data_IF_234332083983
#
_entry.id   IF_234332083983
#
_cell.length_a   1.000
_cell.length_b   1.000
_cell.length_c   1.000
_cell.angle_alpha   90.00
_cell.angle_beta   90.00
_cell.angle_gamma   90.00
#
_symmetry.space_group_name_H-M   'P 1'
#
loop_
_entity.id
_entity.type
_entity.pdbx_description
1 polymer ?
#
# COMPACT_ATOMS: atom_id res chain seq x y z
N UNK A 1 2.03 2.11 22.11
CA UNK A 1 1.69 0.54 22.70
C UNK A 1 2.54 0.29 24.19
N UNK A 2 3.71 0.52 24.15
CA UNK A 2 4.44 0.43 25.51
C UNK A 2 3.94 0.38 27.17
N UNK A 3 2.81 1.23 27.03
CA UNK A 3 2.05 1.60 28.10
C UNK A 3 0.90 0.79 28.50
N UNK A 4 0.16 0.01 26.88
CA UNK A 4 -0.73 -1.39 27.11
C UNK A 4 -0.17 -2.18 27.37
N UNK A 5 0.86 -2.80 27.35
CA UNK A 5 1.87 -4.37 27.55
C UNK A 5 1.97 -3.76 28.72
N UNK A 6 2.51 -2.93 29.28
CA UNK A 6 2.84 -2.77 30.96
C UNK A 6 1.82 -2.85 31.84
N UNK A 7 0.30 -2.51 31.48
CA UNK A 7 -0.50 -2.59 32.00
C UNK A 7 -1.37 -4.11 31.98
N UNK A 8 -1.16 -4.59 30.67
CA UNK A 8 -1.24 -5.74 30.42
C UNK A 8 -0.57 -6.99 30.89
N UNK A 9 0.28 -7.18 30.90
CA UNK A 9 1.43 -8.55 30.76
C UNK A 9 1.48 -8.75 32.29
N UNK A 10 2.01 -7.89 33.37
CA UNK A 10 2.29 -8.39 34.87
C UNK A 10 0.95 -9.00 35.20
N UNK A 11 -0.23 -8.49 34.79
CA UNK A 11 -1.53 -9.05 35.65
C UNK A 11 -1.88 -10.48 35.30
N UNK A 12 -1.25 -10.75 33.62
CA UNK A 12 -1.88 -11.91 33.75
C UNK A 12 -0.95 -13.44 33.25
N UNK A 13 0.36 -13.03 33.40
CA UNK A 13 1.62 -13.64 33.04
C UNK A 13 2.13 -14.68 33.76
N UNK A 14 1.29 -14.93 35.01
CA UNK A 14 1.37 -16.12 36.06
C UNK A 14 0.56 -16.86 35.88
N UNK A 15 -1.10 -16.62 34.74
CA UNK A 15 -2.26 -17.51 34.57
C UNK A 15 -1.56 -17.88 33.27
N UNK A 16 -0.47 -17.78 32.34
CA UNK A 16 -0.54 -18.43 30.86
C UNK A 16 0.24 -18.97 30.78
N UNK A 17 0.53 -20.29 30.28
CA UNK A 17 1.10 -21.56 29.64
C UNK A 17 2.26 -20.98 28.97
N UNK A 18 3.46 -21.75 29.25
CA UNK A 18 4.58 -21.26 28.52
C UNK A 18 4.52 -21.09 27.21
N UNK A 19 3.60 -22.19 26.05
CA UNK A 19 3.81 -21.96 24.54
C UNK A 19 2.85 -20.13 24.52
N UNK A 20 1.58 -20.16 25.05
CA UNK A 20 0.89 -18.90 25.10
C UNK A 20 2.26 -17.58 25.19
N UNK A 21 2.83 -17.85 26.94
CA UNK A 21 4.40 -16.92 26.91
C UNK A 21 4.79 -16.67 26.03
N UNK A 22 5.33 -17.69 25.14
CA UNK A 22 6.41 -17.75 23.85
C UNK A 22 5.60 -16.72 22.79
N UNK A 23 4.18 -17.04 22.62
CA UNK A 23 3.32 -16.60 21.52
C UNK A 23 3.30 -15.15 21.66
N UNK A 24 2.99 -14.84 22.89
CA UNK A 24 2.88 -13.47 23.57
C UNK A 24 4.30 -12.72 22.90
N UNK A 25 5.44 -13.23 23.95
CA UNK A 25 6.42 -12.48 23.16
C UNK A 25 6.60 -11.88 21.86
N UNK A 26 6.31 -13.02 21.07
CA UNK A 26 6.59 -12.81 19.71
C UNK A 26 5.83 -11.66 19.12
N UNK A 27 4.42 -11.82 19.69
CA UNK A 27 3.67 -10.91 19.21
C UNK A 27 4.07 -9.26 19.40
N UNK A 28 4.37 -9.22 20.36
CA UNK A 28 4.36 -7.73 20.95
C UNK A 28 6.17 -7.45 20.42
N UNK A 29 7.24 -8.59 20.29
CA UNK A 29 8.32 -8.20 19.83
C UNK A 29 8.16 -7.45 17.95
N UNK A 30 7.89 -8.36 17.83
CA UNK A 30 7.72 -8.10 16.00
C UNK A 30 7.37 -6.66 15.98
N UNK A 31 6.12 -5.75 16.09
CA UNK A 31 5.59 -4.35 15.30
C UNK A 31 6.69 -3.60 15.82
N UNK A 32 7.33 -3.60 17.27
CA UNK A 32 8.61 -3.13 17.05
C UNK A 32 9.72 -3.29 16.66
N UNK A 33 10.15 -4.53 15.89
CA UNK A 33 10.98 -4.75 15.06
C UNK A 33 10.59 -4.18 13.68
N UNK A 34 9.35 -4.25 13.45
CA UNK A 34 9.46 -3.84 12.01
C UNK A 34 8.86 -2.35 12.44
N UNK A 35 8.68 -1.56 13.10
CA UNK A 35 8.50 0.07 13.50
C UNK A 35 10.03 0.41 13.53
N UNK A 36 10.79 -0.20 14.21
CA UNK A 36 12.04 0.31 13.98
C UNK A 36 12.70 0.78 12.24
N UNK A 37 12.47 -1.17 11.95
CA UNK A 37 12.96 -1.09 10.40
C UNK A 37 12.28 -0.15 9.54
N UNK A 38 10.82 0.13 9.58
CA UNK A 38 9.95 1.22 8.85
C UNK A 38 11.01 2.78 9.07
N UNK A 39 11.01 3.03 9.74
CA UNK A 39 12.14 3.95 10.51
C UNK A 39 13.22 4.73 10.60
N UNK A 40 13.91 3.53 10.49
CA UNK A 40 15.89 3.48 10.55
C UNK A 40 16.27 3.03 8.76
N UNK A 41 15.65 2.48 8.02
CA UNK A 41 16.00 1.64 7.26
C UNK A 41 15.59 3.35 5.55
N UNK A 42 16.55 3.46 5.01
CA UNK A 42 16.39 4.37 3.99
C UNK A 42 14.91 4.25 3.19
N UNK A 43 14.24 4.63 3.50
CA UNK A 43 12.86 4.88 1.86
C UNK A 43 13.00 4.82 0.99
N UNK A 44 14.27 5.10 0.30
CA UNK A 44 14.83 5.58 -1.31
C UNK A 44 14.92 6.62 -1.48
N UNK A 45 15.44 7.61 -0.27
CA UNK A 45 16.25 9.10 -0.27
C UNK A 45 16.92 8.90 -2.47
N UNK A 46 16.58 9.85 -2.82
CA UNK A 46 17.06 9.80 -4.41
C UNK A 46 18.17 11.29 -3.97
N UNK A 47 19.63 11.03 -4.54
CA UNK A 47 20.77 11.66 -4.12
C UNK A 47 21.71 11.30 -5.43
N UNK A 48 22.68 12.57 -5.54
CA UNK A 48 23.05 12.58 -7.33
C UNK A 48 23.90 11.60 -7.29
N UNK A 49 24.42 10.48 -6.23
CA UNK A 49 25.05 9.13 -6.15
C UNK A 49 24.31 8.15 -6.81
N UNK A 50 23.34 8.11 -6.45
CA UNK A 50 21.92 6.76 -6.78
C UNK A 50 21.00 7.28 -7.48
N UNK A 51 20.79 8.46 -8.19
CA UNK A 51 19.90 8.98 -9.46
C UNK A 51 20.14 8.03 -10.59
N UNK A 52 21.21 7.60 -11.14
CA UNK A 52 20.91 6.70 -12.53
C UNK A 52 20.29 5.27 -11.82
N UNK A 53 20.43 4.88 -10.92
CA UNK A 53 20.04 3.67 -10.24
C UNK A 53 18.40 3.72 -10.40
N UNK A 54 17.76 5.08 -9.76
CA UNK A 54 16.20 5.12 -9.35
C UNK A 54 15.89 5.02 -11.08
N UNK A 55 17.08 5.74 -12.08
CA UNK A 55 16.38 6.62 -12.93
C UNK A 55 15.82 5.25 -13.79
N UNK A 56 16.67 4.23 -14.01
CA UNK A 56 16.41 2.64 -13.95
C UNK A 56 15.67 1.69 -13.83
N UNK A 57 14.93 1.98 -12.81
CA UNK A 57 14.13 1.02 -12.02
C UNK A 57 12.72 0.97 -12.61
N UNK A 58 12.34 1.66 -13.04
CA UNK A 58 11.08 1.95 -13.69
C UNK A 58 10.74 2.70 -15.17
N UNK A 59 10.18 2.75 -16.44
CA UNK A 59 9.92 3.17 -17.50
C UNK A 59 9.18 4.56 -17.24
N UNK A 60 8.98 5.38 -17.54
CA UNK A 60 7.67 6.33 -18.00
C UNK A 60 6.84 5.83 -18.22
N UNK A 61 5.35 6.00 -17.98
CA UNK A 61 3.92 5.62 -18.17
C UNK A 61 3.73 6.60 -19.13
N UNK A 62 4.57 7.72 -19.54
CA UNK A 62 3.75 8.78 -20.17
C UNK A 62 1.84 9.37 -20.05
N UNK A 63 1.83 8.60 -18.61
CA UNK A 63 0.28 9.40 -17.86
C UNK A 63 0.69 10.03 -16.77
N UNK A 64 1.11 9.48 -15.82
CA UNK A 64 1.16 9.94 -14.17
C UNK A 64 2.62 10.57 -14.46
N UNK A 65 3.27 10.30 -15.10
CA UNK A 65 5.11 10.40 -15.15
C UNK A 65 5.47 10.47 -16.27
N UNK A 66 5.77 11.46 -16.88
CA UNK A 66 6.56 12.20 -18.17
C UNK A 66 7.98 12.39 -18.34
N UNK A 67 8.32 11.88 -18.65
CA UNK A 67 10.09 12.03 -18.91
C UNK A 67 10.42 13.74 -19.43
N UNK A 68 11.36 13.92 -19.03
CA UNK A 68 12.15 15.57 -18.90
C UNK A 68 11.90 16.28 -17.48
N UNK A 69 10.20 15.74 -16.86
CA UNK A 69 10.07 16.32 -15.64
C UNK A 69 10.94 16.74 -14.19
N UNK A 70 11.30 17.96 -14.21
CA UNK A 70 12.58 17.63 -12.98
C UNK A 70 11.97 18.40 -11.38
N UNK A 71 12.60 17.94 -10.77
CA UNK A 71 12.18 18.51 -9.20
C UNK A 71 12.78 19.95 -9.10
N UNK A 72 11.70 20.73 -8.91
CA UNK A 72 12.28 22.08 -8.80
C UNK A 72 12.98 22.40 -7.41
N UNK A 73 12.63 21.84 -6.33
CA UNK A 73 13.33 21.78 -4.95
C UNK A 73 14.67 21.17 -4.88
N UNK A 74 14.95 20.10 -5.95
CA UNK A 74 16.28 19.36 -5.82
C UNK A 74 17.13 19.28 -6.83
N UNK A 75 16.48 19.86 -8.05
CA UNK A 75 16.99 20.36 -9.30
C UNK A 75 17.77 19.03 -10.07
N UNK A 76 17.11 18.11 -10.11
CA UNK A 76 17.61 17.09 -10.96
C UNK A 76 16.36 16.40 -11.90
N UNK A 77 16.65 15.56 -12.36
CA UNK A 77 15.05 14.62 -13.54
C UNK A 77 14.66 13.72 -12.66
N UNK A 78 13.07 14.07 -12.40
CA UNK A 78 12.50 12.87 -11.65
C UNK A 78 12.44 11.74 -11.89
N UNK A 79 13.10 10.64 -11.53
CA UNK A 79 12.38 9.24 -11.60
C UNK A 79 11.18 8.85 -11.69
N UNK A 80 10.99 8.09 -12.69
CA UNK A 80 9.44 7.17 -12.44
C UNK A 80 9.24 6.95 -11.45
N UNK A 81 7.67 7.13 -10.64
CA UNK A 81 7.25 6.60 -9.48
C UNK A 81 7.83 7.54 -8.19
N UNK A 82 8.77 8.25 -8.35
CA UNK A 82 9.66 9.48 -7.44
C UNK A 82 8.34 10.77 -7.62
N UNK A 83 8.43 11.12 -5.66
CA UNK A 83 8.27 12.45 -5.60
C UNK A 83 8.97 13.06 -4.32
N UNK A 84 8.90 14.53 -4.64
CA UNK A 84 9.53 15.26 -3.52
C UNK A 84 8.72 15.34 -2.58
N UNK A 85 9.17 15.08 -1.04
CA UNK A 85 8.18 14.78 0.45
C UNK A 85 8.90 16.27 0.78
N UNK A 86 7.72 17.10 1.57
CA UNK A 86 7.71 18.32 1.69
C UNK A 86 8.51 18.87 3.25
N UNK A 87 8.03 17.16 3.62
CA UNK A 87 8.40 17.07 5.13
C UNK A 87 9.63 17.23 5.30
N UNK A 88 10.46 15.50 4.25
CA UNK A 88 11.52 14.95 4.76
C UNK A 88 12.80 16.16 3.72
N UNK A 89 12.61 16.84 2.83
CA UNK A 89 13.09 17.55 1.90
C UNK A 89 13.79 17.13 1.04
N UNK A 90 13.02 15.84 0.80
CA UNK A 90 14.05 14.99 -0.42
C UNK A 90 13.26 14.09 -1.37
N UNK A 91 13.40 13.62 -2.66
CA UNK A 91 12.94 13.09 -3.87
C UNK A 91 12.84 12.01 -2.79
N UNK A 92 11.71 10.80 -2.85
CA UNK A 92 11.53 9.52 -2.32
C UNK A 92 11.16 8.92 -3.56
N UNK A 93 12.37 7.51 -4.24
CA UNK A 93 11.92 6.75 -5.15
C UNK A 93 11.00 5.99 -4.82
N UNK A 94 9.86 5.46 -6.02
CA UNK A 94 8.49 5.11 -5.62
C UNK A 94 7.95 5.36 -4.52
N UNK A 95 7.45 6.84 -4.15
CA UNK A 95 7.39 7.56 -2.92
C UNK A 95 5.22 6.70 -2.66
N UNK A 96 5.51 6.44 -1.96
CA UNK A 96 3.91 5.75 -1.26
C UNK A 96 3.57 7.20 -0.80
N UNK A 97 3.83 7.63 0.65
CA UNK A 97 3.46 8.62 1.48
C UNK A 97 4.40 8.89 2.26
N UNK A 98 4.18 10.21 3.17
CA UNK A 98 5.15 10.87 4.52
C UNK A 98 3.97 9.82 5.39
N UNK A 99 4.77 9.27 6.39
CA UNK A 99 4.03 8.99 7.12
C UNK A 99 4.17 8.82 8.73
N UNK A 100 3.53 9.82 9.39
CA UNK A 100 4.16 10.10 10.64
C UNK A 100 3.99 9.71 11.81
N UNK A 101 3.73 8.20 11.16
CA UNK A 101 3.80 7.23 12.67
C UNK A 101 5.20 6.64 12.96
N UNK A 102 5.49 6.47 11.58
CA UNK A 102 7.10 6.28 11.42
C UNK A 102 8.02 7.64 11.52
N UNK A 103 7.64 8.57 11.55
CA UNK A 103 8.33 9.87 11.14
C UNK A 103 9.15 9.86 9.87
N UNK A 104 8.81 8.80 8.92
CA UNK A 104 9.58 8.62 7.53
C UNK A 104 8.57 8.97 6.70
N UNK A 105 9.23 8.63 5.34
CA UNK A 105 8.22 8.49 4.21
C UNK A 105 8.46 6.50 3.88
N UNK A 106 7.19 6.87 3.20
CA UNK A 106 6.94 5.37 2.87
C UNK A 106 7.57 4.85 1.69
N UNK A 107 8.78 4.50 1.17
CA UNK A 107 8.76 4.60 -0.42
C UNK A 107 9.03 2.96 -0.63
N UNK A 108 10.22 3.20 -1.94
CA UNK A 108 10.82 2.03 -2.63
C UNK A 108 11.56 1.29 -1.55
N UNK A 109 12.48 1.74 -0.88
CA UNK A 109 13.57 0.79 0.02
C UNK A 109 13.03 0.48 1.56
N UNK A 110 11.14 1.01 1.94
CA UNK A 110 10.70 0.49 3.08
C UNK A 110 9.75 0.17 3.17
N UNK A 111 8.95 0.06 2.41
CA UNK A 111 7.28 -0.28 1.84
C UNK A 111 7.34 -1.53 2.43
N UNK A 112 8.13 -2.89 2.01
CA UNK A 112 7.96 -3.53 2.64
C UNK A 112 8.08 -4.27 4.05
N UNK A 113 8.48 -3.23 4.75
CA UNK A 113 8.55 -2.98 6.34
C UNK A 113 7.42 -2.58 6.88
N UNK A 114 6.94 -1.60 6.47
CA UNK A 114 5.58 -0.97 6.55
C UNK A 114 4.91 -2.08 6.73
N UNK A 115 4.66 -2.54 5.42
CA UNK A 115 3.69 -3.74 5.12
C UNK A 115 3.39 -4.55 6.41
N UNK A 116 4.91 -5.29 6.75
CA UNK A 116 5.24 -6.32 7.61
C UNK A 116 4.85 -5.51 9.23
N UNK A 117 5.00 -4.28 9.43
CA UNK A 117 4.28 -3.69 10.40
C UNK A 117 3.41 -3.71 10.51
N UNK A 118 2.54 -3.40 9.79
CA UNK A 118 0.54 -3.27 9.49
C UNK A 118 0.19 -5.15 9.71
N UNK A 119 0.84 -5.91 9.18
CA UNK A 119 0.78 -7.05 9.76
C UNK A 119 0.97 -7.83 11.14
N UNK A 120 1.96 -7.45 11.62
CA UNK A 120 2.40 -7.83 12.97
C UNK A 120 1.95 -6.78 13.96
N UNK A 121 1.48 -5.91 13.72
CA UNK A 121 0.33 -4.80 14.68
C UNK A 121 -1.09 -5.14 14.54
N UNK A 122 -1.58 -5.96 13.03
CA UNK A 122 -3.30 -6.17 13.05
C UNK A 122 -2.73 -7.52 13.74
N UNK A 123 -1.87 -8.32 13.74
CA UNK A 123 -1.81 -9.92 14.47
C UNK A 123 -1.45 -9.55 16.07
N UNK A 124 -1.34 -8.51 16.26
CA UNK A 124 -1.12 -8.39 18.39
C UNK A 124 -2.23 -7.24 19.02
N UNK A 125 -2.73 -6.25 17.82
CA UNK A 125 -4.24 -5.80 18.29
C UNK A 125 -5.49 -7.65 18.41
N UNK A 126 -5.50 -7.99 17.02
CA UNK A 126 -6.13 -9.02 17.21
C UNK A 126 -6.00 -10.08 18.74
N UNK A 127 -4.76 -10.32 17.98
CA UNK A 127 -4.41 -11.73 19.61
C UNK A 127 -4.17 -11.16 20.80
N UNK A 128 -4.25 -10.01 21.59
CA UNK A 128 -3.86 -9.50 22.44
C UNK A 128 -5.64 -9.07 22.91
N UNK A 129 -6.54 -8.91 21.95
CA UNK A 129 -8.11 -8.30 21.96
C UNK A 129 -8.64 -9.77 22.52
N UNK A 130 -8.39 -11.09 21.99
CA UNK A 130 -8.85 -11.55 22.28
C UNK A 130 -8.16 -12.57 23.00
N UNK A 131 -7.34 -12.70 23.54
CA UNK A 131 -6.79 -13.19 24.86
C UNK A 131 -7.42 -12.42 25.73
N UNK A 132 -7.21 -11.18 26.34
CA UNK A 132 -8.20 -10.07 27.13
C UNK A 132 -9.36 -10.04 27.22
N UNK A 133 -10.22 -10.71 26.24
CA UNK A 133 -11.73 -10.97 26.36
C UNK A 133 -11.93 -12.47 26.63
N UNK A 134 -11.15 -13.38 26.19
CA UNK A 134 -11.48 -14.60 26.70
C UNK A 134 -10.63 -14.82 28.50
N UNK A 135 -10.27 -13.90 28.98
CA UNK A 135 -9.60 -13.83 30.42
C UNK A 135 -10.23 -13.04 30.90
N UNK A 136 -10.93 -11.86 30.70
CA UNK A 136 -12.22 -11.23 31.30
C UNK A 136 -13.23 -11.93 31.59
N UNK A 137 -13.41 -12.29 30.40
CA UNK A 137 -15.02 -13.45 30.51
C UNK A 137 -14.49 -14.67 31.08
N UNK A 138 -13.28 -15.12 31.45
CA UNK A 138 -13.36 -16.17 32.50
C UNK A 138 -13.71 -15.66 33.65
N UNK A 139 -12.81 -14.09 34.12
CA UNK A 139 -12.66 -13.80 35.30
C UNK A 139 -14.64 -13.52 35.15
N UNK A 140 -15.57 -12.87 34.94
CA UNK A 140 -16.46 -12.79 34.98
C UNK A 140 -18.09 -14.22 35.30
N UNK A 141 -17.08 -15.22 34.29
CA UNK A 141 -17.63 -16.56 35.24
C UNK A 141 -17.64 -17.38 36.68
N UNK A 142 -16.91 -16.56 37.28
CA UNK A 142 -16.24 -16.63 38.72
C UNK A 142 -17.38 -16.07 39.24
N UNK A 143 -17.81 -15.07 38.91
CA UNK A 143 -18.54 -14.22 40.00
C UNK A 143 -20.42 -14.36 39.24
N UNK A 144 -20.46 -14.30 38.00
CA UNK A 144 -21.55 -15.24 37.23
C UNK A 144 -21.83 -16.30 36.58
N UNK A 145 -21.96 -16.69 37.35
CA UNK A 145 -21.95 -18.47 37.00
C UNK A 145 -22.81 -18.70 35.90
N UNK A 146 -23.78 -17.47 35.26
CA UNK A 146 -24.88 -18.02 34.01
C UNK A 146 -23.85 -16.90 32.74
N UNK A 147 -23.10 -16.67 33.16
CA UNK A 147 -22.46 -15.98 32.54
C UNK A 147 -21.63 -16.59 30.24
N UNK A 148 -22.12 -15.76 29.51
CA UNK A 148 -22.07 -16.22 28.24
C UNK A 148 -20.90 -15.20 27.54
N UNK A 149 -20.31 -15.12 27.20
CA UNK A 149 -19.50 -14.12 26.10
C UNK A 149 -20.15 -13.80 25.05
N UNK A 150 -20.86 -14.46 24.88
CA UNK A 150 -22.72 -13.77 23.41
C UNK A 150 -23.31 -13.82 24.46
N UNK A 151 -24.32 -12.42 24.10
CA UNK A 151 -25.25 -11.98 24.33
C UNK A 151 -26.32 -12.86 24.76
N UNK A 152 -26.88 -13.49 25.44
CA UNK A 152 -27.96 -14.32 25.62
C UNK A 152 -29.30 -13.61 25.25
N UNK A 153 -30.06 -14.44 24.47
CA UNK A 153 -31.30 -13.74 24.05
C UNK A 153 -32.75 -13.70 25.14
N UNK A 154 -32.11 -14.31 26.50
CA UNK A 154 -33.18 -13.78 27.69
C UNK A 154 -32.51 -12.59 28.78
N UNK A 155 -31.56 -12.15 28.34
CA UNK A 155 -30.76 -10.93 28.96
C UNK A 155 -30.95 -9.70 28.37
N UNK A 156 -31.13 -8.56 28.80
CA UNK A 156 -31.37 -7.44 28.34
C UNK A 156 -30.36 -6.77 28.44
N UNK A 157 -30.03 -5.88 27.31
CA UNK A 157 -28.76 -5.48 26.96
C UNK A 157 -28.05 -4.46 27.84
N UNK A 158 -28.95 -3.62 29.00
CA UNK A 158 -28.08 -2.90 29.75
C UNK A 158 -27.85 -3.88 30.50
N UNK A 159 -27.58 -4.83 31.10
CA UNK A 159 -27.56 -6.11 32.48
C UNK A 159 -25.60 -6.89 31.73
N UNK A 160 -26.48 -6.81 30.71
CA UNK A 160 -25.58 -7.40 29.76
C UNK A 160 -24.18 -6.48 29.18
N UNK A 161 -24.20 -5.10 29.73
CA UNK A 161 -23.25 -3.95 29.22
C UNK A 161 -22.78 -3.87 30.88
N UNK A 162 -23.48 -3.85 31.96
CA UNK A 162 -23.71 -3.79 32.98
C UNK A 162 -22.49 -4.74 33.55
N UNK A 163 -22.67 -5.99 33.40
CA UNK A 163 -21.40 -7.46 33.77
C UNK A 163 -20.06 -7.28 33.09
N UNK A 164 -20.20 -6.85 32.05
CA UNK A 164 -18.86 -6.44 30.74
C UNK A 164 -18.11 -5.37 31.83
N UNK A 165 -18.74 -4.35 31.86
CA UNK A 165 -18.52 -3.28 33.19
C UNK A 165 -17.93 -3.19 34.24
N UNK A 166 -18.44 -4.51 34.64
CA UNK A 166 -18.12 -5.10 36.06
C UNK A 166 -16.62 -5.89 35.93
N UNK A 167 -16.53 -6.28 35.00
CA UNK A 167 -15.37 -6.97 34.41
C UNK A 167 -14.35 -6.29 34.66
N UNK A 168 -14.54 -5.39 33.18
CA UNK A 168 -13.70 -4.50 32.99
C UNK A 168 -12.75 -3.46 34.20
N UNK A 169 -13.83 -3.16 35.14
CA UNK A 169 -13.59 -2.26 36.44
C UNK A 169 -12.53 -3.36 37.53
N UNK A 170 -12.61 -4.37 37.41
CA UNK A 170 -12.39 -5.30 38.26
C UNK A 170 -10.85 -5.80 38.18
N UNK A 171 -10.84 -5.64 36.59
CA UNK A 171 -9.19 -4.99 36.17
C UNK A 171 -8.97 -4.98 35.28
N UNK A 172 -9.25 -3.18 35.46
CA UNK A 172 -8.67 -2.14 35.07
C UNK A 172 -7.36 -2.38 33.53
N UNK A 173 -6.61 -2.84 33.89
CA UNK A 173 -5.06 -2.56 33.16
C UNK A 173 -5.86 -3.90 31.95
N UNK A 174 -6.35 -5.21 32.37
CA UNK A 174 -6.91 -6.42 31.45
C UNK A 174 -7.65 -5.62 30.70
N UNK A 175 -8.91 -5.31 30.78
CA UNK A 175 -10.27 -4.96 30.40
C UNK A 175 -9.47 -3.42 29.63
N UNK A 176 -9.46 -2.22 29.96
CA UNK A 176 -9.04 -1.50 29.39
C UNK A 176 -7.96 -1.80 27.73
N UNK A 177 -7.19 -2.62 28.30
CA UNK A 177 -6.23 -2.91 27.12
C UNK A 177 -6.61 -4.04 25.72
N UNK A 178 -7.16 -5.13 26.93
CA UNK A 178 -8.47 -5.66 25.62
C UNK A 178 -9.51 -4.79 24.68
N UNK A 179 -9.93 -3.90 24.95
CA UNK A 179 -11.17 -3.41 25.10
C UNK A 179 -9.97 -2.30 23.50
N UNK A 180 -9.06 -1.50 24.15
CA UNK A 180 -8.24 -1.21 23.15
C UNK A 180 -7.66 -1.72 21.51
N UNK A 181 -7.70 -2.70 22.17
CA UNK A 181 -7.06 -3.88 21.26
C UNK A 181 -7.86 -4.14 19.92
N UNK A 182 -9.07 -4.35 21.02
CA UNK A 182 -10.67 -4.90 20.17
C UNK A 182 -11.09 -3.80 19.18
N UNK A 183 -10.75 -2.50 19.51
CA UNK A 183 -11.58 -1.18 18.72
C UNK A 183 -10.13 -1.01 17.94
N UNK A 184 -9.09 -1.44 18.22
CA UNK A 184 -7.78 -0.65 17.24
C UNK A 184 -7.77 -2.01 15.69
N UNK A 185 -8.14 -3.51 16.16
CA UNK A 185 -8.03 -4.08 15.42
C UNK A 185 -8.21 -3.79 13.78
N UNK A 186 -9.66 -3.65 13.65
CA UNK A 186 -10.48 -3.01 12.34
C UNK A 186 -9.74 -2.33 11.87
N UNK A 187 -9.21 -1.44 12.14
CA UNK A 187 -8.68 -0.09 11.54
C UNK A 187 -7.28 -0.61 11.42
N UNK A 188 -6.34 -1.03 11.97
CA UNK A 188 -5.48 -1.69 11.45
C UNK A 188 -5.54 -2.90 10.43
N UNK A 189 -6.39 -3.47 10.48
CA UNK A 189 -6.97 -4.62 9.46
C UNK A 189 -7.22 -4.03 8.17
N UNK A 190 -7.97 -2.64 8.19
CA UNK A 190 -8.77 -1.88 6.83
C UNK A 190 -7.48 -1.46 6.37
N UNK A 191 -6.51 -0.36 7.13
CA UNK A 191 -5.26 0.11 6.67
C UNK A 191 -4.52 -1.19 6.11
N UNK A 192 -4.08 -2.46 6.46
CA UNK A 192 -3.42 -3.50 5.74
C UNK A 192 -4.51 -3.98 4.78
N UNK A 193 -5.62 -4.36 4.57
CA UNK A 193 -6.32 -4.91 2.95
C UNK A 193 -5.68 -3.46 2.07
N UNK A 194 -5.98 -2.39 2.72
CA UNK A 194 -5.96 -1.17 1.23
C UNK A 194 -4.96 -1.14 0.84
N UNK A 195 -3.90 -1.16 1.81
CA UNK A 195 -2.54 -1.22 1.77
C UNK A 195 -1.84 -3.00 0.43
N UNK A 196 -2.45 -3.65 0.80
CA UNK A 196 -2.35 -4.84 -0.28
C UNK A 196 -3.10 -4.81 -1.60
N UNK A 197 -3.91 -4.07 -1.32
CA UNK A 197 -5.40 -4.06 -2.37
C UNK A 197 -4.25 -2.73 -3.76
N UNK A 198 -3.81 -1.93 -2.91
CA UNK A 198 -2.43 -1.14 -3.56
C UNK A 198 -1.85 -1.47 -4.45
N UNK A 199 -0.71 -2.56 -3.61
CA UNK A 199 0.21 -3.69 -4.43
C UNK A 199 -0.47 -4.78 -5.07
N UNK A 200 -1.62 -5.30 -5.15
CA UNK A 200 -1.89 -5.81 -6.19
C UNK A 200 -2.67 -5.27 -7.13
N UNK A 201 -3.25 -3.83 -7.03
CA UNK A 201 -3.18 -3.32 -8.78
C UNK A 201 -1.99 -1.82 -8.90
N UNK A 202 -0.15 -2.42 -8.38
CA UNK A 202 0.53 -1.97 -9.00
C UNK A 202 0.83 -0.45 -8.93
N UNK A 203 -0.07 -0.21 -7.79
CA UNK A 203 -0.12 1.31 -7.46
C UNK A 203 0.30 1.60 -6.12
N UNK A 204 0.73 3.01 -5.98
CA UNK A 204 1.42 3.52 -4.19
C UNK A 204 -0.23 4.30 -3.78
N UNK A 205 0.04 4.95 -2.96
CA UNK A 205 -1.23 6.11 -2.54
C UNK A 205 -0.95 7.24 -3.08
N UNK A 206 0.39 7.53 -3.31
CA UNK A 206 0.34 8.66 -4.52
C UNK A 206 -0.29 8.84 -5.72
N UNK A 207 0.42 7.44 -6.40
CA UNK A 207 -0.35 7.25 -7.52
C UNK A 207 -1.75 7.05 -7.91
N UNK A 208 -2.93 6.41 -6.99
CA UNK A 208 -3.86 6.24 -6.69
C UNK A 208 -4.25 7.56 -6.61
N UNK A 209 -3.89 8.96 -5.71
CA UNK A 209 -4.42 9.83 -5.65
C UNK A 209 -4.50 10.64 -6.84
N UNK A 210 -3.20 10.61 -7.59
CA UNK A 210 -3.04 11.30 -9.09
C UNK A 210 -4.02 10.46 -10.15
N UNK A 211 -4.47 8.91 -10.11
CA UNK A 211 -5.32 8.78 -10.85
C UNK A 211 -6.86 9.37 -10.38
N UNK A 212 -7.19 9.35 -8.94
CA UNK A 212 -8.18 10.15 -9.09
C UNK A 212 -8.47 11.56 -9.39
N UNK A 213 -7.07 12.01 -9.40
CA UNK A 213 -7.42 13.42 -10.05
C UNK A 213 -7.75 13.15 -11.90
N UNK A 214 -6.95 12.12 -12.59
CA UNK A 214 -7.35 11.97 -13.71
C UNK A 214 -8.90 11.68 -14.63
N UNK A 215 -9.39 10.78 -12.82
CA UNK A 215 -10.44 10.50 -13.05
C UNK A 215 -11.68 11.56 -13.14
N UNK A 216 -11.07 12.30 -12.13
CA UNK A 216 -12.50 13.53 -12.32
C UNK A 216 -12.02 14.64 -13.67
N UNK A 217 -10.79 14.69 -14.55
CA UNK A 217 -10.62 15.01 -15.85
C UNK A 217 -11.38 14.17 -16.50
N UNK A 218 -11.72 12.96 -16.63
CA UNK A 218 -12.23 12.34 -17.46
C UNK A 218 -14.03 12.20 -17.40
N UNK A 219 -14.53 12.63 -15.91
CA UNK A 219 -15.66 12.88 -16.10
C UNK A 219 -16.17 14.48 -16.24
N UNK A 220 -15.13 15.44 -16.62
CA UNK A 220 -15.39 16.71 -16.75
C UNK A 220 -15.09 16.63 -18.58
N UNK A 221 -14.63 15.63 -18.90
CA UNK A 221 -13.89 15.32 -20.22
C UNK A 221 -12.76 16.40 -20.67
N UNK A 222 -11.71 16.19 -19.54
CA UNK A 222 -10.42 17.02 -19.67
C UNK A 222 -9.27 15.80 -20.10
N UNK A 223 -9.71 14.77 -20.30
CA UNK A 223 -8.85 13.94 -20.68
C UNK A 223 -8.47 13.30 -21.50
N UNK A 224 -7.94 12.82 -22.40
CA UNK A 224 -7.02 12.49 -24.10
C UNK A 224 -5.75 11.66 -23.89
N UNK A 225 -6.57 10.49 -24.71
CA UNK A 225 -5.11 9.48 -24.58
C UNK A 225 -4.59 9.50 -26.39
N UNK A 226 -3.32 9.08 -26.74
CA UNK A 226 -3.02 8.62 -27.90
C UNK A 226 -2.06 7.85 -28.01
N UNK A 227 -1.78 7.45 -29.19
CA UNK A 227 -0.69 6.00 -29.54
C UNK A 227 0.78 5.81 -28.67
N UNK A 228 1.60 5.52 -28.79
CA UNK A 228 2.85 5.61 -28.53
C UNK A 228 3.48 4.51 -28.99
N UNK A 229 4.31 4.77 -30.35
CA UNK A 229 4.68 3.62 -31.37
C UNK A 229 6.44 3.21 -30.23
N UNK A 230 6.21 1.66 -30.15
CA UNK A 230 7.12 1.45 -29.87
C UNK A 230 8.45 1.69 -30.79
N UNK A 231 8.43 2.34 -32.18
CA UNK A 231 9.75 2.56 -33.25
C UNK A 231 10.13 4.10 -32.66
N UNK A 232 9.59 4.62 -31.34
CA UNK A 232 9.68 6.01 -31.33
C UNK A 232 11.07 6.25 -30.95
N UNK A 233 11.74 7.61 -31.60
CA UNK A 233 13.14 7.87 -31.42
C UNK A 233 13.16 8.26 -29.93
N UNK A 234 13.85 7.76 -28.50
CA UNK A 234 13.81 7.96 -27.57
C UNK A 234 15.11 9.56 -27.06
N UNK A 235 14.76 10.23 -26.30
CA UNK A 235 15.62 10.69 -26.13
C UNK A 235 16.26 10.26 -24.47
N UNK A 236 17.54 9.99 -24.29
CA UNK A 236 18.09 8.93 -23.91
C UNK A 236 18.57 9.81 -22.22
N UNK A 237 19.01 11.06 -22.85
CA UNK A 237 19.04 11.89 -21.47
C UNK A 237 17.75 12.04 -20.44
N UNK A 238 16.55 12.23 -21.17
CA UNK A 238 15.41 12.36 -20.73
C UNK A 238 14.86 10.79 -20.26
N UNK A 239 15.22 9.68 -20.82
CA UNK A 239 14.58 8.48 -20.81
C UNK A 239 15.82 7.70 -20.91
N UNK A 240 15.97 7.23 -19.97
CA UNK A 240 16.94 5.69 -19.63
C UNK A 240 16.64 4.77 -20.40
N UNK A 241 17.22 3.46 -20.47
CA UNK A 241 16.79 2.48 -20.74
C UNK A 241 16.54 1.70 -19.75
N UNK A 242 15.03 1.21 -19.32
CA UNK A 242 14.87 0.03 -18.15
C UNK A 242 14.77 -0.99 -18.73
N UNK A 243 16.23 -1.53 -18.51
CA UNK A 243 16.42 -2.96 -19.11
C UNK A 243 15.49 -4.16 -17.75
N UNK A 244 15.28 -3.73 -16.45
CA UNK A 244 14.27 -4.34 -15.84
C UNK A 244 13.09 -4.40 -15.80
N UNK A 245 12.16 -3.46 -16.40
CA UNK A 245 10.72 -3.86 -16.40
C UNK A 245 10.46 -4.38 -17.68
N UNK A 246 9.62 -5.40 -17.56
CA UNK A 246 9.58 -5.83 -19.20
C UNK A 246 8.45 -5.31 -19.86
N UNK A 247 7.91 -4.29 -19.92
CA UNK A 247 6.62 -3.65 -20.73
C UNK A 247 6.67 -2.50 -20.61
N UNK A 248 6.52 -1.85 -21.88
CA UNK A 248 6.35 -0.06 -22.32
C UNK A 248 5.27 0.32 -22.82
N UNK A 249 5.23 1.57 -21.68
CA UNK A 249 4.23 2.31 -22.38
C UNK A 249 3.64 2.08 -23.81
N UNK A 250 1.99 2.06 -24.18
CA UNK A 250 1.78 1.76 -25.30
C UNK A 250 0.98 3.32 -25.79
N UNK A 251 0.98 3.80 -24.64
CA UNK A 251 -0.26 5.22 -24.86
C UNK A 251 -0.09 6.12 -24.36
N UNK A 252 -0.11 7.26 -24.35
CA UNK A 252 0.40 8.61 -23.98
C UNK A 252 -1.25 9.52 -23.46
N UNK A 253 -1.48 9.78 -21.92
CA UNK A 253 -2.49 10.55 -21.63
C UNK A 253 -2.03 11.73 -21.26
N UNK A 254 -2.84 12.63 -21.63
CA UNK A 254 -2.99 14.22 -21.08
C UNK A 254 -4.26 14.69 -20.98
N UNK A 255 -4.29 15.35 -19.89
CA UNK A 255 -5.39 16.74 -19.49
C UNK A 255 -5.14 18.08 -20.00
N UNK A 256 -6.67 18.55 -20.74
CA UNK A 256 -6.59 19.69 -20.86
C UNK A 256 -7.41 20.71 -19.92
N UNK A 257 -7.38 22.22 -19.88
CA UNK A 257 -8.31 23.09 -19.22
C UNK A 257 -9.24 23.39 -19.83
N UNK A 258 -9.23 23.48 -21.41
CA UNK A 258 -10.20 23.90 -22.14
C UNK A 258 -11.20 22.61 -22.94
N UNK A 259 -11.26 21.36 -22.81
CA UNK A 259 -11.86 20.75 -22.86
C UNK A 259 -11.23 20.25 -24.66
N UNK A 260 -10.23 20.67 -24.91
CA UNK A 260 -9.67 20.78 -26.28
C UNK A 260 -8.66 19.45 -26.49
N UNK A 261 -8.21 18.69 -27.61
CA UNK A 261 -7.42 17.67 -27.08
C UNK A 261 -6.03 18.71 -27.51
N UNK A 262 -5.17 18.85 -26.81
CA UNK A 262 -3.58 19.41 -26.58
C UNK A 262 -3.08 19.66 -28.07
N UNK A 263 -2.98 20.91 -28.17
CA UNK A 263 -2.43 21.67 -29.23
C UNK A 263 -1.15 20.87 -29.93
N UNK A 264 -0.88 20.93 -30.81
CA UNK A 264 0.56 20.07 -31.74
C UNK A 264 1.84 20.86 -31.28
N UNK A 265 1.91 22.38 -30.60
CA UNK A 265 2.91 23.30 -30.13
C UNK A 265 3.15 22.55 -28.92
N UNK A 266 2.70 22.43 -27.89
CA UNK A 266 2.93 21.61 -26.69
C UNK A 266 4.04 19.99 -26.65
N UNK A 267 4.20 19.33 -27.82
CA UNK A 267 5.41 18.55 -28.23
C UNK A 267 5.44 17.37 -27.36
N UNK A 268 3.92 17.08 -27.28
CA UNK A 268 4.04 15.65 -26.37
C UNK A 268 4.45 14.63 -26.85
N UNK A 269 4.44 13.15 -26.10
CA UNK A 269 4.85 12.15 -26.66
C UNK A 269 4.14 11.43 -27.26
N UNK A 270 3.96 10.82 -28.47
CA UNK A 270 3.38 9.65 -29.21
C UNK A 270 2.80 10.16 -30.65
N UNK A 271 2.19 9.84 -31.76
CA UNK A 271 1.73 9.46 -32.47
C UNK A 271 -0.09 9.31 -32.97
N UNK A 272 -0.62 10.56 -34.02
CA UNK A 272 -1.79 10.14 -34.52
C UNK A 272 -2.98 11.45 -33.28
N UNK A 273 -3.82 11.30 -34.16
CA UNK A 273 -4.76 12.30 -33.12
C UNK A 273 -5.12 11.57 -31.61
N UNK A 274 -5.43 12.79 -30.90
CA UNK A 274 -5.62 13.00 -29.57
C UNK A 274 -7.33 12.33 -29.29
N UNK A 275 -7.79 11.15 -28.63
CA UNK A 275 -8.72 10.74 -28.47
C UNK A 275 -8.85 10.84 -27.23
N UNK A 276 -10.61 11.39 -26.49
CA UNK A 276 -11.00 11.68 -25.26
C UNK A 276 -11.59 10.21 -24.63
N UNK A 277 -10.55 10.23 -23.21
CA UNK A 277 -10.89 9.03 -22.57
C UNK A 277 -12.13 9.50 -21.27
N UNK A 278 -12.86 8.64 -21.18
CA UNK A 278 -13.92 8.89 -20.15
C UNK A 278 -13.80 7.72 -18.97
N UNK A 279 -13.16 6.75 -19.31
CA UNK A 279 -13.08 6.23 -17.65
C UNK A 279 -11.37 5.83 -17.28
N UNK A 280 -11.09 5.40 -16.40
CA UNK A 280 -9.52 4.68 -16.21
C UNK A 280 -9.36 3.16 -16.60
N UNK A 281 -10.57 2.74 -16.72
CA UNK A 281 -10.04 1.00 -17.27
C UNK A 281 -9.94 1.15 -18.85
N UNK A 282 -10.04 2.78 -19.51
CA UNK A 282 -9.76 2.56 -20.83
C UNK A 282 -8.33 3.00 -21.04
N UNK A 283 -7.74 3.20 -19.35
CA UNK A 283 -6.12 3.42 -19.87
C UNK A 283 -5.16 2.40 -19.19
N UNK A 284 -4.43 2.25 -19.36
CA UNK A 284 -3.19 0.90 -19.25
C UNK A 284 -2.39 1.72 -17.80
N UNK A 285 -2.52 0.99 -16.90
CA UNK A 285 -1.42 0.93 -15.74
C UNK A 285 -0.52 0.05 -15.97
N UNK A 286 0.99 1.09 -16.26
CA UNK A 286 2.34 0.34 -16.70
C UNK A 286 2.74 -0.70 -15.59
N UNK A 287 2.22 -0.11 -14.51
CA UNK A 287 3.32 -0.75 -13.10
C UNK A 287 2.39 -2.00 -12.33
N UNK A 288 1.33 -2.57 -13.03
CA UNK A 288 0.54 -3.43 -12.51
C UNK A 288 1.15 -4.55 -13.51
N UNK A 289 2.12 -5.50 -12.60
CA UNK A 289 2.43 -6.51 -13.37
C UNK A 289 1.47 -7.71 -13.17
N UNK A 290 0.91 -7.57 -12.07
CA UNK A 290 -0.24 -8.65 -11.44
C UNK A 290 0.46 -9.09 -10.12
N UNK A 291 -0.31 -9.50 -9.36
CA UNK A 291 -0.17 -9.40 -7.69
C UNK A 291 1.12 -10.23 -7.18
N UNK A 292 1.21 -11.09 -8.00
CA UNK A 292 2.71 -11.28 -7.25
C UNK A 292 4.11 -10.97 -7.76
N UNK A 293 4.02 -10.68 -8.99
CA UNK A 293 5.42 -9.81 -9.40
C UNK A 293 5.36 -8.41 -8.95
N UNK A 294 3.73 -7.85 -8.41
CA UNK A 294 3.76 -6.33 -7.88
C UNK A 294 4.16 -6.60 -6.48
N UNK A 295 3.93 -7.97 -5.70
CA UNK A 295 4.46 -8.12 -4.39
C UNK A 295 6.15 -8.47 -4.19
N UNK A 296 6.83 -9.12 -5.20
CA UNK A 296 8.18 -9.32 -5.91
C UNK A 296 8.63 -7.80 -5.73
N UNK A 297 8.24 -6.88 -6.44
CA UNK A 297 9.16 -5.47 -6.90
C UNK A 297 8.95 -5.31 -5.20
N UNK A 298 7.87 -5.37 -4.48
CA UNK A 298 7.37 -4.32 -3.21
C UNK A 298 8.77 -5.16 -2.12
N UNK A 299 8.85 -6.40 -2.11
CA UNK A 299 9.53 -7.42 -1.01
C UNK A 299 10.86 -7.62 -1.41
N UNK A 300 11.09 -7.58 -2.63
CA UNK A 300 12.61 -8.23 -2.90
C UNK A 300 13.63 -6.76 -3.83
N UNK A 301 14.45 -6.52 -3.52
CA UNK A 301 15.57 -5.74 -4.03
C UNK A 301 15.82 -6.09 -5.16
N UNK A 302 15.82 -5.40 -6.48
CA UNK A 302 15.79 -5.60 -7.64
C UNK A 302 15.25 -6.92 -8.37
N UNK A 303 13.94 -7.33 -7.46
CA UNK A 303 13.47 -8.41 -8.43
C UNK A 303 13.27 -8.13 -9.72
N UNK A 304 13.99 -9.70 -10.62
CA UNK A 304 13.93 -9.71 -11.41
C UNK A 304 12.04 -10.12 -12.00
N UNK A 305 11.62 -9.38 -13.21
CA UNK A 305 10.41 -9.98 -13.66
C UNK A 305 10.69 -11.13 -14.38
N UNK A 306 9.95 -12.53 -14.07
CA UNK A 306 10.12 -13.72 -14.73
C UNK A 306 9.95 -13.43 -16.11
N UNK A 307 10.76 -14.20 -17.03
CA UNK A 307 10.93 -14.80 -18.45
C UNK A 307 9.65 -14.88 -19.32
N UNK A 308 8.24 -14.74 -18.83
CA UNK A 308 7.26 -15.22 -19.56
C UNK A 308 6.99 -14.75 -20.52
N UNK A 309 7.91 -13.81 -21.39
CA UNK A 309 7.52 -13.35 -22.67
C UNK A 309 7.90 -14.03 -24.02
N UNK A 310 8.63 -15.25 -23.81
CA UNK A 310 9.47 -15.87 -24.25
C UNK A 310 7.67 -16.85 -24.41
N UNK A 311 7.45 -17.78 -23.63
CA UNK A 311 5.99 -18.43 -23.71
C UNK A 311 4.62 -17.91 -24.17
N UNK A 312 4.40 -16.79 -23.83
CA UNK A 312 3.16 -16.20 -24.40
C UNK A 312 3.42 -15.59 -26.18
N UNK A 313 4.43 -15.33 -26.34
CA UNK A 313 5.04 -15.58 -27.45
C UNK A 313 4.83 -16.49 -28.90
N UNK A 314 5.38 -18.05 -27.70
CA UNK A 314 5.53 -19.44 -28.68
C UNK A 314 4.38 -19.66 -28.58
N UNK A 315 2.86 -19.82 -28.22
CA UNK A 315 1.77 -20.15 -27.98
C UNK A 315 0.63 -19.29 -28.65
N UNK A 316 1.11 -17.79 -28.77
CA UNK A 316 -0.12 -17.17 -29.56
C UNK A 316 -0.24 -16.91 -31.79
N UNK A 317 0.56 -18.11 -31.77
CA UNK A 317 0.72 -18.70 -32.99
C UNK A 317 -1.10 -19.82 -32.79
N UNK A 318 -2.39 -18.87 -33.55
CA UNK A 318 -3.21 -20.20 -33.49
C UNK A 318 -4.06 -20.05 -32.60
N UNK A 319 -4.77 -18.99 -32.25
CA UNK A 319 -6.68 -19.30 -31.87
C UNK A 319 -7.52 -18.18 -32.27
N UNK A 320 -8.49 -18.59 -33.21
CA UNK A 320 -9.84 -17.66 -33.88
C UNK A 320 -10.43 -17.41 -32.71
N UNK A 321 -10.68 -16.03 -33.17
CA UNK A 321 -12.03 -15.09 -32.29
C UNK A 321 -13.03 -16.10 -32.28
N UNK A 322 -13.53 -16.37 -30.65
CA UNK A 322 -14.75 -16.55 -30.82
C UNK A 322 -15.99 -15.48 -30.95
N UNK A 323 -16.77 -15.36 -31.78
CA UNK A 323 -18.01 -14.94 -32.08
C UNK A 323 -19.02 -15.19 -30.88
N UNK A 324 -18.97 -14.45 -29.54
CA UNK A 324 -20.70 -14.94 -29.35
C UNK A 324 -21.89 -14.37 -29.81
N UNK A 325 -22.51 -15.27 -29.99
CA UNK A 325 -23.72 -14.89 -30.60
C UNK A 325 -24.92 -15.82 -29.63
N UNK A 326 -25.91 -15.11 -28.96
CA UNK A 326 -27.23 -14.86 -28.27
C UNK A 326 -27.00 -14.66 -27.00
#
# INVERSE_FOLDING_TARGET
MAGGEYLYLPSIWHRLIPFTKFTVAVTVFLPYLFLYLSCAVDPGYITPENHAYHMSLYPYDHALFHPGAECSTCGFLKPPRSKHCSVCKRCIARADHHCIFINSCVGYGNHHWFILLLISTAVLCTYGGLLGSSLLSSSIKEHFTNWSPWHPSRQGWGMYVVIWGWGIQTNVGLGATALLAGLTAPLVWGLLIYTLYLVYCGTTTNENFKWSIYKDDMDDGYAFRRSLSSKRKRDLTKEPICSRWPVEAETALAATDDGNPPPASMQLAGDGDWERVWNLRDVENLYDLGFWDNLGDVFVTDYAFGSQVEDALSTKGNRPRRLKNK
#
